data_IF_649880036425
#
_entry.id   IF_649880036425
#
_cell.length_a   1.000
_cell.length_b   1.000
_cell.length_c   1.000
_cell.angle_alpha   90.00
_cell.angle_beta   90.00
_cell.angle_gamma   90.00
#
_symmetry.space_group_name_H-M   'P 1'
#
loop_
_entity.id
_entity.type
_entity.pdbx_description
1 polymer ?
#
# COMPACT_ATOMS: atom_id res chain seq x y z
N UNK A 1 33.59 11.84 48.51
CA UNK A 1 31.95 10.62 48.65
C UNK A 1 31.72 11.92 48.46
N UNK A 2 30.12 11.66 47.71
CA UNK A 2 30.04 10.87 47.01
C UNK A 2 29.16 11.81 45.66
N UNK A 3 29.80 11.53 44.90
CA UNK A 3 29.07 12.41 43.23
C UNK A 3 27.54 12.39 43.01
N UNK A 4 26.45 12.87 43.23
CA UNK A 4 24.85 12.50 42.74
C UNK A 4 25.45 12.86 41.43
N UNK A 5 24.81 11.77 40.49
CA UNK A 5 24.58 11.49 39.45
C UNK A 5 23.37 12.27 38.95
N UNK A 6 23.34 13.02 38.24
CA UNK A 6 22.10 14.02 37.46
C UNK A 6 21.78 13.14 36.28
N UNK A 7 20.97 11.99 35.95
CA UNK A 7 20.07 11.35 34.99
C UNK A 7 20.10 12.22 34.12
N UNK A 8 20.63 12.90 33.19
CA UNK A 8 20.40 13.00 32.11
C UNK A 8 18.99 12.81 30.85
N UNK A 9 17.60 13.06 31.42
CA UNK A 9 16.72 12.62 30.87
C UNK A 9 16.40 13.38 29.23
N UNK A 10 16.92 12.65 28.19
CA UNK A 10 17.06 12.91 26.83
C UNK A 10 15.77 12.69 26.74
N UNK A 11 15.01 14.31 26.45
CA UNK A 11 14.00 13.93 25.80
C UNK A 11 14.25 13.85 24.08
N UNK A 12 13.96 12.38 23.86
CA UNK A 12 14.09 12.39 22.23
C UNK A 12 12.78 13.34 21.33
N UNK A 13 13.03 14.29 20.70
CA UNK A 13 12.49 14.90 20.63
C UNK A 13 12.19 14.10 18.79
N UNK A 14 11.72 13.44 18.75
CA UNK A 14 11.34 13.06 17.37
C UNK A 14 10.89 13.94 16.91
N UNK A 15 11.52 14.26 15.48
CA UNK A 15 10.76 15.32 14.86
C UNK A 15 9.22 14.91 14.06
N UNK A 16 8.10 15.07 14.84
CA UNK A 16 6.71 14.84 14.13
C UNK A 16 6.83 15.49 12.86
N UNK A 17 6.79 14.84 12.05
CA UNK A 17 6.79 15.40 10.76
C UNK A 17 4.82 15.44 10.38
N UNK A 18 4.38 16.57 11.20
CA UNK A 18 3.27 16.85 11.48
C UNK A 18 2.48 17.12 9.43
N UNK A 19 2.45 15.50 9.54
CA UNK A 19 1.22 14.74 8.21
C UNK A 19 0.07 14.89 9.34
N UNK A 20 -0.97 16.08 8.76
CA UNK A 20 -2.44 15.68 9.25
C UNK A 20 -3.38 15.05 9.20
N UNK A 21 -2.61 13.86 8.65
CA UNK A 21 -3.21 12.61 8.08
C UNK A 21 -3.52 11.46 9.25
N UNK A 22 -4.58 10.90 9.71
CA UNK A 22 -4.54 10.09 10.99
C UNK A 22 -4.32 8.66 10.18
N UNK A 23 -3.43 8.04 10.73
CA UNK A 23 -2.94 6.74 10.14
C UNK A 23 -3.62 5.53 10.48
N UNK A 24 -4.36 5.60 11.47
CA UNK A 24 -5.21 4.46 11.69
C UNK A 24 -6.39 4.38 10.69
N UNK A 25 -6.81 5.49 10.37
CA UNK A 25 -8.12 5.60 9.10
C UNK A 25 -7.50 4.20 8.24
N UNK A 26 -5.92 4.53 7.46
CA UNK A 26 -5.70 3.69 6.37
C UNK A 26 -4.88 2.66 6.92
N UNK A 27 -5.29 2.14 7.90
CA UNK A 27 -4.62 0.82 8.63
C UNK A 27 -5.45 -0.18 7.67
N UNK A 28 -6.51 -0.37 7.40
CA UNK A 28 -6.96 -1.38 7.11
C UNK A 28 -6.54 -1.63 5.36
N UNK A 29 -6.52 -0.54 4.67
CA UNK A 29 -6.26 -0.49 3.26
C UNK A 29 -4.55 -0.90 3.20
N UNK A 30 -4.02 -0.30 4.44
CA UNK A 30 -2.35 -0.97 3.89
C UNK A 30 -1.83 -2.03 4.32
N UNK A 31 -3.10 -2.61 5.34
CA UNK A 31 -2.92 -4.16 5.55
C UNK A 31 -3.31 -5.23 4.70
N UNK A 32 -4.42 -4.69 3.81
CA UNK A 32 -4.56 -5.46 2.76
C UNK A 32 -3.89 -5.25 1.82
N UNK A 33 -2.69 -4.36 1.09
CA UNK A 33 -2.02 -3.94 0.31
C UNK A 33 -0.95 -4.50 0.62
N UNK A 34 -0.42 -5.05 1.88
CA UNK A 34 0.52 -5.99 2.28
C UNK A 34 0.71 -6.99 1.70
N UNK A 35 -0.84 -7.60 2.26
CA UNK A 35 -1.27 -9.21 2.05
C UNK A 35 -1.05 -9.03 0.19
N UNK A 36 -1.60 -8.24 0.02
CA UNK A 36 -2.12 -8.15 -1.48
C UNK A 36 -0.45 -8.50 -2.49
N UNK A 37 0.37 -7.41 -1.91
CA UNK A 37 2.13 -7.48 -1.98
C UNK A 37 2.55 -8.73 -1.91
N UNK A 38 2.53 -9.84 -1.46
CA UNK A 38 3.03 -11.04 -0.74
C UNK A 38 2.11 -12.40 -1.55
N UNK A 39 0.88 -11.90 -2.27
CA UNK A 39 -0.18 -12.67 -2.75
C UNK A 39 0.75 -13.27 -4.11
N UNK A 40 0.35 -14.79 -3.88
CA UNK A 40 0.77 -15.43 -5.12
C UNK A 40 -0.59 -15.26 -6.23
N UNK A 41 -0.27 -15.94 -7.26
CA UNK A 41 -1.44 -15.53 -8.26
C UNK A 41 -2.92 -16.29 -8.17
N UNK A 42 -2.62 -16.89 -7.77
CA UNK A 42 -3.78 -18.01 -7.19
C UNK A 42 -4.51 -17.28 -6.17
N UNK A 43 -4.25 -16.34 -5.11
CA UNK A 43 -4.60 -15.76 -4.16
C UNK A 43 -4.83 -13.98 -4.39
N UNK A 44 -3.86 -13.95 -5.48
CA UNK A 44 -4.22 -11.96 -5.83
C UNK A 44 -5.44 -11.75 -5.93
N UNK A 45 -6.23 -12.72 -7.12
CA UNK A 45 -7.60 -11.41 -7.24
C UNK A 45 -8.17 -11.43 -5.51
N UNK A 46 -7.93 -12.55 -4.92
CA UNK A 46 -9.06 -11.95 -3.46
C UNK A 46 -8.58 -11.02 -2.81
N UNK A 47 -7.12 -11.15 -2.66
CA UNK A 47 -6.02 -9.68 -1.63
C UNK A 47 -6.33 -8.59 -2.92
N UNK A 48 -6.93 -8.72 -4.39
CA UNK A 48 -7.20 -7.01 -4.83
C UNK A 48 -8.50 -7.05 -4.18
N UNK A 49 -9.36 -7.37 -4.47
CA UNK A 49 -10.57 -7.50 -3.84
C UNK A 49 -11.03 -6.47 -2.65
N UNK A 50 -10.19 -7.28 -1.68
CA UNK A 50 -9.87 -6.93 -0.20
C UNK A 50 -9.62 -5.41 -0.12
N UNK A 51 -8.19 -5.16 -0.92
CA UNK A 51 -7.58 -4.08 -0.76
C UNK A 51 -8.63 -3.20 -1.64
N UNK A 52 -9.08 -3.10 -2.38
CA UNK A 52 -10.42 -2.65 -3.20
C UNK A 52 -11.60 -2.08 -2.25
N UNK A 53 -11.51 -3.49 -1.62
CA UNK A 53 -13.42 -2.95 -0.58
C UNK A 53 -12.76 -1.64 0.28
N UNK A 54 -11.20 -1.88 0.89
CA UNK A 54 -10.74 -1.15 2.38
C UNK A 54 -10.73 0.37 1.51
N UNK A 55 -9.91 0.40 0.19
CA UNK A 55 -10.29 1.72 -0.49
C UNK A 55 -11.78 2.36 -0.50
N UNK A 56 -12.54 1.46 -0.73
CA UNK A 56 -13.76 1.91 -1.13
C UNK A 56 -14.34 2.23 0.71
N UNK A 57 -13.94 1.69 1.22
CA UNK A 57 -14.67 1.72 2.69
C UNK A 57 -14.20 3.31 3.11
N UNK A 58 -13.15 4.08 2.60
CA UNK A 58 -11.98 4.59 2.84
C UNK A 58 -12.93 6.46 2.23
N UNK A 59 -13.96 5.81 1.29
CA UNK A 59 -14.93 7.08 1.00
C UNK A 59 -15.60 7.85 1.83
N UNK A 60 -16.46 6.56 3.00
CA UNK A 60 -17.21 7.29 3.86
C UNK A 60 -16.78 7.84 5.28
N UNK A 61 -15.41 7.90 5.04
CA UNK A 61 -14.95 8.66 6.16
C UNK A 61 -14.60 9.92 5.88
N UNK A 62 -14.65 11.27 6.54
CA UNK A 62 -14.70 12.36 6.86
C UNK A 62 -12.82 12.43 6.53
N UNK A 63 -12.92 12.92 5.80
CA UNK A 63 -11.21 13.48 5.67
C UNK A 63 -10.86 14.83 4.97
N UNK A 64 -9.18 14.74 5.76
CA UNK A 64 -8.44 16.44 5.48
C UNK A 64 -7.98 16.39 3.97
N UNK A 65 -7.20 17.16 3.63
CA UNK A 65 -6.87 17.55 2.75
C UNK A 65 -5.90 16.69 2.20
N UNK A 66 -4.95 16.58 3.23
CA UNK A 66 -3.74 15.04 2.97
C UNK A 66 -4.37 14.11 2.93
N UNK A 67 -5.44 13.48 3.71
CA UNK A 67 -5.73 12.45 3.54
C UNK A 67 -6.62 11.85 2.33
N UNK A 68 -7.13 12.96 1.61
CA UNK A 68 -7.99 12.97 -0.14
C UNK A 68 -6.64 12.47 -0.78
N UNK A 69 -5.52 13.20 -0.72
CA UNK A 69 -4.31 13.27 -1.56
C UNK A 69 -3.89 11.53 -1.11
N UNK A 70 -4.05 11.00 0.13
CA UNK A 70 -3.37 9.83 -0.15
C UNK A 70 -4.32 8.56 -0.40
N UNK A 71 -5.84 8.80 -0.28
CA UNK A 71 -6.72 8.08 -1.10
C UNK A 71 -6.82 7.85 -2.43
N UNK A 72 -6.12 9.39 -3.31
CA UNK A 72 -5.87 9.85 -4.48
C UNK A 72 -5.09 8.37 -5.06
N UNK A 73 -3.79 8.17 -4.27
CA UNK A 73 -2.86 7.65 -4.61
C UNK A 73 -2.87 6.25 -4.36
N UNK A 74 -3.73 5.54 -3.64
CA UNK A 74 -4.46 4.21 -2.98
C UNK A 74 -5.49 3.92 -4.06
N UNK A 75 -6.12 4.95 -4.92
CA UNK A 75 -7.01 4.70 -5.77
C UNK A 75 -6.45 4.38 -7.28
N UNK A 76 -4.87 4.48 -7.39
CA UNK A 76 -4.51 4.73 -8.33
C UNK A 76 -3.61 2.86 -8.20
N UNK A 77 -2.99 3.02 -7.13
CA UNK A 77 -2.66 2.07 -7.07
C UNK A 77 -3.62 0.63 -7.64
N UNK A 78 -4.84 0.91 -6.92
CA UNK A 78 -6.10 -0.08 -6.64
C UNK A 78 -6.00 -0.34 -8.55
N UNK A 79 -5.92 0.84 -9.29
CA UNK A 79 -6.57 0.87 -10.71
C UNK A 79 -5.24 -0.24 -11.23
N UNK A 80 -3.82 -0.04 -11.43
CA UNK A 80 -3.01 -0.90 -11.45
C UNK A 80 -3.03 -1.82 -11.27
N UNK A 81 -3.30 -2.36 -9.70
CA UNK A 81 -3.66 -4.17 -9.07
C UNK A 81 -4.88 -4.40 -10.32
N UNK A 82 -5.84 -4.18 -10.13
CA UNK A 82 -6.71 -4.28 -11.24
C UNK A 82 -6.75 -4.58 -12.88
N UNK A 83 -5.70 -3.64 -13.17
CA UNK A 83 -5.30 -4.07 -14.23
C UNK A 83 -4.54 -5.47 -14.84
N UNK A 84 -3.45 -5.37 -13.45
CA UNK A 84 -2.80 -6.85 -13.28
C UNK A 84 -3.94 -8.00 -13.12
N UNK A 85 -4.79 -8.02 -12.48
CA UNK A 85 -5.61 -8.76 -12.28
C UNK A 85 -6.23 -9.28 -13.66
N UNK A 86 -6.84 -8.51 -14.30
CA UNK A 86 -7.25 -8.92 -16.05
C UNK A 86 -6.55 -9.40 -16.74
N UNK A 87 -5.28 -9.05 -16.42
CA UNK A 87 -4.32 -9.48 -17.23
C UNK A 87 -3.85 -11.30 -16.77
N UNK A 88 -3.91 -11.04 -15.72
CA UNK A 88 -4.04 -12.53 -15.48
C UNK A 88 -4.81 -13.49 -15.68
N UNK A 89 -6.18 -13.03 -15.69
CA UNK A 89 -7.41 -13.67 -16.44
C UNK A 89 -7.27 -14.04 -17.53
N UNK A 90 -6.56 -13.40 -18.40
CA UNK A 90 -6.12 -13.49 -19.69
C UNK A 90 -5.19 -14.49 -19.82
N UNK A 91 -4.12 -14.79 -18.76
CA UNK A 91 -2.84 -15.36 -19.13
C UNK A 91 -3.65 -17.34 -18.68
N UNK A 92 -4.67 -16.85 -17.84
CA UNK A 92 -5.45 -18.34 -17.69
C UNK A 92 -6.47 -18.75 -18.58
N UNK A 93 -6.59 -17.94 -19.70
CA UNK A 93 -7.41 -18.51 -20.91
C UNK A 93 -6.56 -18.53 -21.81
N UNK A 94 -4.91 -18.40 -22.47
CA UNK A 94 -4.50 -18.15 -22.89
C UNK A 94 -3.53 -19.69 -23.37
N UNK A 95 -3.49 -20.27 -24.98
CA UNK A 95 -3.48 -21.40 -24.89
C UNK A 95 -1.97 -21.58 -25.70
N UNK A 96 -1.43 -20.73 -25.81
CA UNK A 96 -0.07 -21.04 -26.26
C UNK A 96 1.03 -20.29 -25.23
N UNK A 97 2.02 -20.98 -24.97
CA UNK A 97 2.86 -20.58 -24.39
C UNK A 97 3.60 -19.23 -24.02
N UNK A 98 4.29 -18.65 -25.04
CA UNK A 98 4.68 -17.70 -25.34
C UNK A 98 3.63 -16.57 -25.70
N UNK A 99 2.53 -16.56 -25.60
CA UNK A 99 1.16 -15.58 -24.76
C UNK A 99 0.99 -15.90 -23.20
N UNK A 100 1.12 -17.07 -22.79
CA UNK A 100 0.86 -16.89 -21.11
C UNK A 100 2.45 -16.19 -20.97
N UNK A 101 3.83 -16.43 -21.22
CA UNK A 101 4.88 -15.76 -20.92
C UNK A 101 4.62 -14.06 -20.87
N UNK A 102 4.07 -13.85 -22.19
CA UNK A 102 3.97 -12.33 -22.19
C UNK A 102 2.99 -11.67 -21.59
N UNK A 103 1.93 -12.00 -21.52
CA UNK A 103 0.88 -11.88 -20.00
C UNK A 103 1.31 -11.35 -18.76
N UNK A 104 1.84 -12.64 -18.70
CA UNK A 104 2.75 -12.93 -17.17
C UNK A 104 3.65 -11.87 -16.92
N UNK A 105 4.63 -11.19 -18.09
CA UNK A 105 5.36 -9.78 -17.89
C UNK A 105 4.48 -9.24 -17.21
N UNK A 106 3.44 -8.38 -18.64
CA UNK A 106 2.74 -7.67 -18.04
C UNK A 106 2.08 -7.28 -16.97
N UNK A 107 1.43 -8.68 -16.30
CA UNK A 107 0.91 -8.74 -15.24
C UNK A 107 1.97 -8.51 -14.11
N UNK A 108 3.44 -8.74 -14.00
CA UNK A 108 4.52 -8.49 -13.24
C UNK A 108 4.55 -7.07 -12.83
N UNK A 109 4.41 -6.59 -14.08
CA UNK A 109 4.87 -4.79 -14.39
C UNK A 109 3.97 -4.51 -14.02
N UNK A 110 2.39 -4.41 -13.71
CA UNK A 110 1.66 -3.88 -13.96
C UNK A 110 1.68 -3.89 -11.88
N UNK A 111 1.72 -5.34 -11.30
CA UNK A 111 1.85 -5.70 -9.76
C UNK A 111 3.08 -5.04 -8.80
N UNK A 112 4.32 -4.57 -9.95
CA UNK A 112 5.44 -3.39 -9.72
C UNK A 112 5.07 -2.68 -9.60
N UNK A 113 4.33 -1.65 -10.43
CA UNK A 113 4.07 -0.71 -10.63
C UNK A 113 2.76 -0.13 -9.29
N UNK A 114 1.89 -1.02 -9.20
CA UNK A 114 0.74 -1.33 -8.30
C UNK A 114 1.52 -1.05 -6.82
N UNK A 115 2.84 -1.44 -6.52
CA UNK A 115 3.66 -2.21 -5.18
C UNK A 115 4.16 -0.37 -4.96
N UNK A 116 4.82 0.08 -6.05
CA UNK A 116 5.59 1.61 -6.22
C UNK A 116 4.92 2.63 -5.50
N UNK A 117 3.36 2.67 -6.29
CA UNK A 117 2.12 3.44 -5.75
C UNK A 117 1.92 3.77 -4.49
N UNK A 118 2.09 1.98 -3.92
CA UNK A 118 1.71 1.66 -2.34
C UNK A 118 2.89 2.65 -1.57
N UNK A 119 4.02 1.89 -1.77
CA UNK A 119 5.06 2.47 -1.28
C UNK A 119 5.07 4.40 -1.12
N UNK A 120 5.09 4.79 -2.07
CA UNK A 120 4.57 6.56 -2.32
C UNK A 120 3.22 6.65 -1.27
N UNK A 121 2.18 5.88 -1.08
CA UNK A 121 1.45 6.06 -0.30
C UNK A 121 1.81 6.72 1.21
N UNK A 122 2.10 5.59 1.57
CA UNK A 122 2.78 4.87 2.58
C UNK A 122 4.28 5.99 3.29
N UNK A 123 5.01 6.74 2.28
CA UNK A 123 5.75 7.52 2.70
C UNK A 123 5.03 8.96 2.73
N UNK A 124 4.01 9.18 2.24
CA UNK A 124 3.08 10.68 2.52
C UNK A 124 1.96 10.28 3.34
N UNK A 125 1.65 9.20 4.20
CA UNK A 125 0.97 8.58 5.36
C UNK A 125 1.89 9.30 6.74
N UNK A 126 2.85 9.36 6.36
CA UNK A 126 3.83 9.09 8.00
C UNK A 126 5.86 8.92 7.91
N UNK A 127 5.96 9.46 6.42
CA UNK A 127 7.63 9.53 6.85
C UNK A 127 8.12 8.82 7.25
N UNK A 128 8.65 7.12 7.17
CA UNK A 128 9.82 7.06 7.09
C UNK A 128 9.40 5.97 8.77
N UNK A 129 8.28 5.67 9.11
CA UNK A 129 8.09 4.44 10.02
C UNK A 129 8.14 3.30 9.60
N UNK A 130 9.40 2.57 9.79
CA UNK A 130 9.22 1.07 9.33
C UNK A 130 7.76 0.58 9.61
N UNK A 131 7.23 -0.27 9.33
CA UNK A 131 6.19 -1.64 9.98
C UNK A 131 6.85 -2.85 8.93
#
# INVERSE_FOLDING_TARGET
>A
MRRTWILSLIVIALPCGCTDADPQKFKAAFDAAQALEQADIVSFTSYRELFANEVLALESVTMTTSEKQILAILRQAETEMRLADICLDRCRSETSEEGRESCQEVAKELIASGSAILTRARFQLGGWLAF
#
